data_IF_200542016928
#
_entry.id   IF_200542016928
#
_cell.length_a   1.000
_cell.length_b   1.000
_cell.length_c   1.000
_cell.angle_alpha   90.00
_cell.angle_beta   90.00
_cell.angle_gamma   90.00
#
_symmetry.space_group_name_H-M   'P 1'
#
loop_
_entity.id
_entity.type
_entity.pdbx_description
1 polymer ?
#
# COMPACT_ATOMS: atom_id res chain seq x y z
N UNK A 1 -19.03 22.04 20.83
CA UNK A 1 -19.81 20.58 20.34
C UNK A 1 -20.16 20.58 19.06
N UNK A 2 -20.13 20.04 18.10
CA UNK A 2 -19.40 18.47 18.33
C UNK A 2 -19.89 17.64 17.09
N UNK A 3 -19.05 17.95 15.92
CA UNK A 3 -19.38 17.67 14.59
C UNK A 3 -18.52 16.05 14.10
N UNK A 4 -18.90 15.60 14.71
CA UNK A 4 -18.49 13.83 14.82
C UNK A 4 -18.94 13.63 12.93
N UNK A 5 -18.58 13.77 12.44
CA UNK A 5 -18.50 12.67 10.92
C UNK A 5 -17.66 11.87 11.01
N UNK A 6 -17.43 11.01 11.77
CA UNK A 6 -17.10 9.51 11.23
C UNK A 6 -17.18 9.28 9.76
N UNK A 7 -15.95 9.56 9.24
CA UNK A 7 -15.46 8.54 8.26
C UNK A 7 -15.44 7.16 8.28
N UNK A 8 -16.63 6.57 7.76
CA UNK A 8 -16.87 5.25 8.09
C UNK A 8 -17.10 4.43 6.63
N UNK A 9 -16.13 4.70 6.16
CA UNK A 9 -15.86 3.98 4.63
C UNK A 9 -14.68 3.04 5.30
N UNK A 10 -13.62 3.54 5.38
CA UNK A 10 -12.04 2.93 5.92
C UNK A 10 -12.01 1.86 7.31
N UNK A 11 -12.61 1.99 7.86
CA UNK A 11 -12.71 1.40 9.46
C UNK A 11 -13.67 0.05 8.85
N UNK A 12 -14.44 -0.23 8.52
CA UNK A 12 -15.24 -1.40 7.88
C UNK A 12 -14.84 -2.17 6.96
N UNK A 13 -14.02 -1.70 6.16
CA UNK A 13 -13.11 -2.69 5.50
C UNK A 13 -11.74 -3.16 6.58
N UNK A 14 -10.75 -2.22 7.31
CA UNK A 14 -9.99 -3.27 7.90
C UNK A 14 -10.87 -4.18 8.83
N UNK A 15 -12.00 -4.05 9.76
CA UNK A 15 -12.64 -4.81 10.21
C UNK A 15 -12.92 -6.42 10.02
N UNK A 16 -13.34 -6.14 8.29
CA UNK A 16 -13.21 -7.40 7.49
C UNK A 16 -12.28 -8.27 7.39
N UNK A 17 -10.74 -7.60 6.94
CA UNK A 17 -9.59 -7.70 6.96
C UNK A 17 -9.15 -8.80 8.30
N UNK A 18 -9.53 -8.07 9.28
CA UNK A 18 -9.14 -8.71 10.71
C UNK A 18 -10.00 -9.56 11.32
N UNK A 19 -11.13 -10.30 10.61
CA UNK A 19 -11.71 -11.60 10.80
C UNK A 19 -11.21 -12.46 9.88
N UNK A 20 -10.55 -12.06 8.92
CA UNK A 20 -9.97 -13.01 7.86
C UNK A 20 -8.48 -13.20 8.67
N UNK A 21 -8.20 -12.52 9.62
CA UNK A 21 -6.77 -12.90 10.35
C UNK A 21 -5.14 -12.10 9.18
N UNK A 22 -5.57 -11.26 8.02
CA UNK A 22 -4.67 -11.32 6.95
C UNK A 22 -3.62 -10.34 8.10
N UNK A 23 -2.18 -10.75 7.78
CA UNK A 23 -1.14 -10.62 8.68
C UNK A 23 -0.51 -8.94 8.11
N UNK A 24 -1.09 -8.74 7.24
CA UNK A 24 -0.76 -7.63 6.15
C UNK A 24 -1.24 -6.70 4.72
N UNK A 25 -2.13 -5.86 5.35
CA UNK A 25 -2.74 -5.34 4.78
C UNK A 25 -2.71 -3.92 3.59
N UNK A 26 -2.40 -4.27 2.76
CA UNK A 26 -1.97 -2.64 1.42
C UNK A 26 -3.06 -1.60 1.07
N UNK A 27 -3.28 -0.83 1.43
CA UNK A 27 -4.28 0.13 1.17
C UNK A 27 -3.76 1.56 0.36
N UNK A 28 -4.67 1.87 -0.94
CA UNK A 28 -4.06 2.41 -1.73
C UNK A 28 -5.54 3.88 -1.48
N UNK A 29 -4.94 4.90 -1.07
CA UNK A 29 -6.23 6.03 -0.56
C UNK A 29 -5.74 7.22 -0.57
N UNK A 30 -6.68 8.20 -0.85
CA UNK A 30 -5.69 9.76 -0.79
C UNK A 30 -4.38 10.02 -1.44
N UNK A 31 -4.51 9.14 -2.82
CA UNK A 31 -2.83 8.88 -3.75
C UNK A 31 -1.61 8.73 -2.97
N UNK A 32 -1.97 8.34 -1.99
CA UNK A 32 -0.84 6.94 -0.74
C UNK A 32 -1.34 5.79 -0.66
N UNK A 33 0.08 4.99 -0.71
CA UNK A 33 0.02 3.45 0.00
C UNK A 33 0.39 3.51 1.34
N UNK A 34 -1.19 3.23 1.89
CA UNK A 34 -0.43 2.43 3.69
C UNK A 34 -0.60 1.03 4.04
N UNK A 35 0.28 1.29 4.53
CA UNK A 35 0.47 -0.01 4.85
C UNK A 35 0.33 -0.28 6.62
N UNK A 36 -0.72 -1.36 6.31
CA UNK A 36 -1.24 -1.94 7.71
C UNK A 36 -0.89 -3.24 8.16
N UNK A 37 0.43 -3.63 9.15
CA UNK A 37 0.46 -4.66 9.56
C UNK A 37 -0.72 -5.36 11.24
N UNK A 38 -0.90 -6.60 11.00
CA UNK A 38 -1.74 -6.92 12.02
C UNK A 38 -1.11 -7.68 13.21
N UNK A 39 -0.75 -6.62 14.58
CA UNK A 39 0.23 -6.95 15.70
C UNK A 39 -0.98 -6.87 16.91
N UNK A 40 -1.15 -7.96 17.23
CA UNK A 40 -2.10 -8.24 19.21
C UNK A 40 -3.73 -7.90 18.88
N UNK A 41 -3.70 -8.27 17.31
CA UNK A 41 -5.61 -8.17 16.61
C UNK A 41 -6.13 -6.64 16.48
N UNK A 42 -4.91 -5.72 15.91
CA UNK A 42 -5.24 -4.83 15.74
C UNK A 42 -4.11 -4.28 14.64
N UNK A 43 -4.61 -3.61 13.55
CA UNK A 43 -3.83 -2.89 12.10
C UNK A 43 -3.39 -1.77 12.73
N UNK A 44 -2.17 -2.08 12.41
CA UNK A 44 -1.29 -0.91 12.88
C UNK A 44 -0.48 -0.73 11.63
N UNK A 45 -0.41 0.92 11.50
CA UNK A 45 0.11 1.40 9.84
C UNK A 45 1.69 1.21 10.33
N UNK A 46 2.15 0.87 9.13
CA UNK A 46 3.63 1.25 9.06
C UNK A 46 3.85 2.01 8.42
N UNK A 47 4.95 2.47 7.60
CA UNK A 47 6.16 2.79 6.62
C UNK A 47 6.50 1.90 5.69
N UNK A 48 6.73 0.76 6.57
CA UNK A 48 7.42 -0.59 5.84
C UNK A 48 6.94 -1.71 5.59
N UNK A 49 7.01 -2.15 4.39
CA UNK A 49 6.36 -3.84 4.75
C UNK A 49 7.44 -4.75 5.59
N UNK A 50 7.15 -5.46 6.39
CA UNK A 50 8.21 -6.61 6.87
C UNK A 50 8.23 -7.63 5.60
N UNK A 51 6.88 -8.10 5.09
CA UNK A 51 7.35 -9.08 4.04
C UNK A 51 8.35 -8.67 2.89
N UNK A 52 8.59 -7.14 2.55
CA UNK A 52 9.22 -6.54 1.75
C UNK A 52 10.21 -5.48 2.17
N UNK A 53 11.31 -6.13 3.37
CA UNK A 53 11.81 -4.46 3.92
C UNK A 53 13.47 -4.41 2.97
N UNK A 54 13.28 -5.18 1.79
CA UNK A 54 14.54 -5.00 1.26
C UNK A 54 14.14 -3.88 -0.06
N UNK A 55 12.97 -3.44 -0.16
CA UNK A 55 11.87 -2.77 -1.09
C UNK A 55 11.17 -1.60 -0.51
N UNK A 56 11.52 -0.75 -1.36
CA UNK A 56 10.70 0.97 -0.54
C UNK A 56 9.34 0.98 -1.54
N UNK A 57 8.09 0.10 -0.90
CA UNK A 57 7.36 -0.70 -2.17
C UNK A 57 6.27 0.93 -2.05
N UNK A 58 5.85 1.75 -0.95
CA UNK A 58 5.59 2.82 -1.26
C UNK A 58 5.88 3.73 -2.54
N UNK A 59 7.14 3.85 -2.18
CA UNK A 59 7.91 5.27 -2.92
C UNK A 59 7.69 4.50 -4.96
N UNK A 60 7.99 3.35 -4.55
CA UNK A 60 7.94 2.59 -6.22
C UNK A 60 6.52 2.49 -6.34
N UNK A 61 5.67 2.03 -5.88
CA UNK A 61 3.87 2.52 -6.46
C UNK A 61 3.70 4.03 -6.73
N UNK A 62 4.21 5.07 -5.75
CA UNK A 62 4.00 6.65 -6.26
C UNK A 62 4.43 6.58 -7.60
N UNK A 63 5.99 6.35 -7.79
CA UNK A 63 6.25 6.61 -9.15
C UNK A 63 5.74 5.78 -10.57
N UNK A 64 5.17 4.73 -10.29
CA UNK A 64 4.33 3.60 -11.15
C UNK A 64 3.11 4.59 -11.47
N UNK A 65 2.70 5.10 -10.53
CA UNK A 65 1.23 5.80 -10.65
C UNK A 65 1.31 6.54 -11.59
N UNK A 66 2.52 7.50 -10.73
CA UNK A 66 3.03 9.20 -11.63
C UNK A 66 3.34 8.78 -13.20
N UNK A 67 4.21 7.90 -13.60
CA UNK A 67 4.69 6.91 -14.71
C UNK A 67 3.03 6.59 -15.46
N UNK A 68 2.56 6.00 -15.18
CA UNK A 68 1.60 5.68 -15.74
C UNK A 68 0.19 7.10 -15.87
N UNK A 69 0.45 7.67 -15.23
CA UNK A 69 -0.50 9.18 -15.62
C UNK A 69 0.25 9.81 -16.55
N UNK A 70 1.44 10.10 -16.74
CA UNK A 70 1.94 10.71 -17.54
C UNK A 70 2.42 9.87 -18.89
N UNK A 71 2.50 8.71 -19.27
CA UNK A 71 3.59 7.94 -20.68
C UNK A 71 2.32 7.03 -21.04
N UNK A 72 1.25 6.76 -19.82
CA UNK A 72 0.18 5.52 -19.92
C UNK A 72 0.73 4.31 -19.24
N UNK A 73 -0.15 3.10 -18.89
CA UNK A 73 -0.30 2.00 -18.36
C UNK A 73 0.74 1.34 -18.82
N UNK A 74 0.75 0.74 -20.33
CA UNK A 74 1.97 -0.11 -20.31
C UNK A 74 2.82 0.21 -20.19
N UNK A 75 3.85 1.29 -20.56
CA UNK A 75 5.07 1.69 -20.52
C UNK A 75 5.22 2.08 -18.83
N UNK A 76 4.44 2.37 -18.34
CA UNK A 76 5.03 2.05 -16.45
C UNK A 76 4.97 1.02 -15.93
N UNK A 77 4.32 0.20 -16.43
CA UNK A 77 4.37 -1.24 -16.18
C UNK A 77 5.64 -1.63 -16.38
N UNK A 78 5.82 -1.76 -17.71
CA UNK A 78 6.96 -2.20 -18.26
C UNK A 78 8.37 -1.80 -17.19
N UNK A 79 8.71 -0.06 -17.28
CA UNK A 79 9.46 -0.07 -16.64
C UNK A 79 9.46 -0.66 -14.87
N UNK A 80 8.57 -0.37 -14.48
CA UNK A 80 8.78 -0.91 -13.07
C UNK A 80 9.13 -2.69 -12.91
N UNK A 81 8.18 -3.50 -14.25
CA UNK A 81 9.22 -4.77 -14.04
C UNK A 81 10.56 -4.85 -14.25
N UNK A 82 11.27 -3.86 -15.19
CA UNK A 82 12.73 -4.02 -15.15
C UNK A 82 13.27 -3.63 -14.01
N UNK A 83 13.05 -2.49 -13.20
CA UNK A 83 13.21 -1.86 -11.93
C UNK A 83 13.38 -3.54 -10.86
N UNK A 84 12.38 -4.15 -10.75
CA UNK A 84 12.22 -5.11 -9.66
C UNK A 84 12.78 -6.35 -10.38
N UNK A 85 13.30 -6.21 -11.70
CA UNK A 85 14.44 -7.78 -11.84
C UNK A 85 15.37 -7.12 -11.57
N UNK A 86 15.99 -5.98 -11.92
CA UNK A 86 17.24 -5.10 -11.06
C UNK A 86 17.49 -5.51 -10.13
N UNK A 87 16.95 -5.41 -8.82
CA UNK A 87 16.39 -5.28 -7.58
C UNK A 87 16.67 -6.93 -7.44
N UNK A 88 16.35 -7.62 -7.47
CA UNK A 88 16.31 -9.40 -7.29
C UNK A 88 17.78 -9.77 -8.05
N UNK A 89 18.46 -9.35 -8.88
CA UNK A 89 19.63 -9.84 -9.33
C UNK A 89 20.96 -9.52 -8.72
N UNK A 90 20.74 -8.38 -7.48
CA UNK A 90 22.10 -7.95 -6.56
C UNK A 90 22.07 -9.15 -5.62
#
# INVERSE_FOLDING_TARGET
MGSSQVDVTSKTQLEAYLQLGVPELWVYEENELKIYILESNQYQQKAISPTFLQLPIPSIIAEVLDQSRKKGRSPALRNFRKQIEAMIET
#
